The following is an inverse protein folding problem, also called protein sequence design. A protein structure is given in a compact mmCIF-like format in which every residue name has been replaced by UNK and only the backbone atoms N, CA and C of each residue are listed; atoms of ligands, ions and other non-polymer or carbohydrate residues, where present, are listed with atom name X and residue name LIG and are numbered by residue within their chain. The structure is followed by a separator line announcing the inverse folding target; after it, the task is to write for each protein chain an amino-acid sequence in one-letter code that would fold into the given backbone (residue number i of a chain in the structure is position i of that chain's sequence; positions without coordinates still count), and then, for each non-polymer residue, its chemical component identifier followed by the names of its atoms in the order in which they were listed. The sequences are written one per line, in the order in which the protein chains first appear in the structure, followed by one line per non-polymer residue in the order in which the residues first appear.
data_IF_668973823933
#
_entry.id   IF_668973823933
#
_cell.length_a   1.000
_cell.length_b   1.000
_cell.length_c   1.000
_cell.angle_alpha   90.00
_cell.angle_beta   90.00
_cell.angle_gamma   90.00
#
_symmetry.space_group_name_H-M   'P 1'
#
loop_
_entity.id
_entity.type
_entity.pdbx_description
1 polymer ?
#
# COMPACT_ATOMS: atom_id res chain seq x y z
N UNK A 1 5.32 -13.91 9.07
CA UNK A 1 4.62 -13.43 7.61
C UNK A 1 3.57 -13.53 7.35
N UNK A 2 2.27 -12.76 6.68
CA UNK A 2 1.41 -13.13 6.15
C UNK A 2 1.47 -13.66 4.96
N UNK A 3 0.25 -14.23 4.58
CA UNK A 3 -0.21 -15.23 3.29
C UNK A 3 0.68 -14.94 1.60
N UNK A 4 0.41 -12.93 2.01
CA UNK A 4 1.12 -12.64 0.82
C UNK A 4 1.74 -12.37 0.62
N UNK A 5 3.05 -12.32 1.29
CA UNK A 5 4.46 -11.61 1.26
C UNK A 5 5.04 -13.59 1.48
N UNK A 6 4.83 -14.41 1.95
CA UNK A 6 5.02 -15.66 2.14
C UNK A 6 4.79 -15.95 0.78
N UNK A 7 3.39 -16.00 -0.10
CA UNK A 7 3.46 -16.49 -1.45
C UNK A 7 4.44 -15.70 -2.52
N UNK A 8 4.50 -14.44 -2.70
CA UNK A 8 5.49 -13.68 -3.51
C UNK A 8 6.73 -14.15 -2.66
N UNK A 9 7.30 -14.47 -1.90
CA UNK A 9 8.54 -15.30 -1.85
C UNK A 9 9.29 -16.45 -2.35
N UNK A 10 7.97 -17.57 -1.87
CA UNK A 10 8.25 -18.60 -2.92
C UNK A 10 8.14 -18.56 -3.85
N UNK A 11 7.28 -17.39 -5.15
CA UNK A 11 7.17 -17.11 -6.46
C UNK A 11 8.37 -16.78 -7.06
N UNK A 12 9.22 -15.69 -6.16
CA UNK A 12 9.95 -15.10 -6.75
C UNK A 12 11.58 -15.97 -6.54
N UNK A 13 11.46 -16.64 -5.87
CA UNK A 13 12.34 -17.66 -5.15
C UNK A 13 12.56 -18.51 -6.82
N UNK A 14 11.58 -19.14 -6.75
CA UNK A 14 11.36 -19.80 -8.11
C UNK A 14 11.61 -19.80 -9.55
N UNK A 15 11.31 -18.44 -9.56
CA UNK A 15 11.50 -17.14 -10.54
C UNK A 15 13.34 -16.73 -10.80
N UNK A 16 13.77 -17.05 -9.76
CA UNK A 16 15.19 -16.52 -9.45
C UNK A 16 15.57 -14.77 -9.38
N UNK A 17 14.51 -14.20 -9.05
CA UNK A 17 14.14 -12.87 -8.80
C UNK A 17 14.31 -12.17 -7.41
N UNK A 18 15.14 -11.40 -6.85
CA UNK A 18 15.22 -10.78 -5.87
C UNK A 18 13.84 -10.26 -5.20
N UNK A 19 13.22 -10.61 -4.28
CA UNK A 19 12.37 -9.99 -3.05
C UNK A 19 12.60 -9.45 -1.96
N UNK A 20 12.09 -8.26 -1.38
CA UNK A 20 12.54 -7.25 -0.78
C UNK A 20 10.71 -7.61 0.47
N UNK A 21 10.51 -7.86 1.24
CA UNK A 21 9.85 -7.34 2.18
C UNK A 21 10.13 -7.17 3.84
N UNK A 22 9.75 -6.00 4.26
CA UNK A 22 9.47 -5.49 5.54
C UNK A 22 8.60 -5.39 6.55
N UNK A 23 8.80 -5.22 8.09
CA UNK A 23 7.69 -4.52 8.85
C UNK A 23 8.13 -3.24 9.46
N UNK A 24 6.72 -2.15 9.02
CA UNK A 24 7.54 -1.23 9.32
C UNK A 24 7.92 -0.38 10.86
N UNK A 25 8.85 0.30 11.58
CA UNK A 25 8.63 0.52 12.37
C UNK A 25 7.28 0.54 12.89
N UNK A 26 7.63 -0.16 14.51
CA UNK A 26 6.02 0.03 15.35
C UNK A 26 5.20 -1.44 14.63
N UNK A 27 5.39 -1.72 13.73
CA UNK A 27 4.66 -3.66 13.09
C UNK A 27 5.46 -4.28 13.54
N UNK A 28 4.75 -5.72 13.97
CA UNK A 28 5.42 -7.25 13.79
C UNK A 28 6.61 -6.82 14.59
N UNK A 29 7.38 -7.29 14.61
CA UNK A 29 8.83 -7.73 15.09
C UNK A 29 9.80 -6.44 15.28
N UNK A 30 9.16 -5.29 14.26
CA UNK A 30 10.43 -3.85 14.12
C UNK A 30 9.92 -2.80 15.40
N UNK A 31 11.13 -2.98 15.37
CA UNK A 31 11.43 -1.33 16.73
C UNK A 31 10.42 -0.49 16.94
N UNK A 32 10.62 0.09 18.01
CA UNK A 32 9.58 1.72 17.91
C UNK A 32 8.33 0.89 18.51
N UNK A 33 7.59 2.12 18.63
CA UNK A 33 5.78 2.27 18.97
C UNK A 33 5.01 2.12 17.69
N UNK A 34 3.89 1.68 17.74
CA UNK A 34 2.99 1.97 16.55
C UNK A 34 2.21 3.56 16.26
N UNK A 35 2.28 3.64 18.28
CA UNK A 35 1.19 5.14 18.01
C UNK A 35 2.61 6.41 17.98
N UNK A 36 3.71 6.31 18.11
CA UNK A 36 4.46 6.96 16.90
C UNK A 36 4.88 6.88 15.72
N UNK A 37 4.16 6.28 15.22
CA UNK A 37 3.98 5.53 13.61
C UNK A 37 3.02 6.67 12.63
N UNK A 38 3.35 7.23 11.33
CA UNK A 38 2.79 7.71 10.44
C UNK A 38 3.27 7.41 9.16
N UNK A 39 2.67 8.08 7.82
CA UNK A 39 2.74 7.68 6.91
C UNK A 39 4.19 8.03 6.29
N UNK A 40 4.38 9.02 6.80
CA UNK A 40 6.24 9.85 6.21
C UNK A 40 6.88 8.83 6.92
N UNK A 41 7.40 8.46 8.29
CA UNK A 41 7.86 7.62 8.66
C UNK A 41 7.95 6.40 8.23
N UNK A 42 6.72 5.40 7.99
CA UNK A 42 6.69 4.15 6.97
C UNK A 42 7.04 4.35 5.60
N UNK A 43 6.68 5.74 5.14
CA UNK A 43 7.24 5.81 3.95
C UNK A 43 8.98 5.65 3.82
N UNK A 44 9.40 6.66 5.01
CA UNK A 44 10.98 7.03 4.96
C UNK A 44 11.83 5.20 5.55
N UNK A 45 10.92 4.96 6.63
CA UNK A 45 11.62 2.97 6.70
C UNK A 45 11.68 2.42 5.24
N UNK A 46 10.50 2.10 4.51
CA UNK A 46 10.60 2.01 3.01
C UNK A 46 11.63 2.10 1.85
N UNK A 47 12.26 3.30 2.08
CA UNK A 47 12.74 4.04 1.72
C UNK A 47 14.48 3.54 2.03
N UNK A 48 14.63 3.78 3.43
CA UNK A 48 16.03 3.53 3.55
C UNK A 48 16.53 2.27 3.55
N UNK A 49 15.42 1.34 3.74
CA UNK A 49 15.97 -0.02 3.41
C UNK A 49 16.26 -0.91 2.08
N UNK A 50 15.01 -0.14 0.73
CA UNK A 50 15.36 -0.20 -0.55
C UNK A 50 17.09 0.04 -0.93
N UNK A 51 17.09 1.92 -0.60
CA UNK A 51 18.16 2.22 -0.62
C UNK A 51 19.38 1.71 0.08
N UNK A 52 19.33 0.60 1.53
CA UNK A 52 20.37 0.16 2.02
C UNK A 52 20.43 -1.55 1.12
N UNK A 53 19.56 -2.00 0.52
CA UNK A 53 19.73 -3.59 0.10
C UNK A 53 19.63 -4.02 -1.28
N UNK A 54 18.97 -2.57 -2.03
CA UNK A 54 19.07 -2.79 -3.69
C UNK A 54 20.09 -1.43 -4.29
N UNK A 55 20.73 -1.92 -5.11
CA UNK A 55 21.55 -1.05 -6.07
C UNK A 55 20.65 -0.16 -6.93
N UNK A 56 21.40 1.29 -7.38
CA UNK A 56 20.88 1.70 -7.94
C UNK A 56 20.67 1.62 -9.43
N UNK A 57 21.16 0.40 -9.62
CA UNK A 57 20.83 0.14 -11.15
C UNK A 57 19.58 -1.27 -11.37
N UNK A 58 19.34 -1.71 -10.13
CA UNK A 58 18.41 -2.49 -10.11
C UNK A 58 17.18 -1.96 -10.30
N UNK A 59 16.51 -3.20 -11.38
CA UNK A 59 14.73 -2.68 -11.30
C UNK A 59 13.84 -2.78 -10.49
N UNK A 60 12.68 -2.39 -10.33
CA UNK A 60 11.72 -2.58 -9.32
C UNK A 60 10.36 -3.11 -9.52
N UNK A 61 9.92 -3.75 -9.33
CA UNK A 61 8.35 -3.32 -9.01
C UNK A 61 7.71 -3.49 -7.96
N UNK A 62 7.27 -2.83 -7.50
CA UNK A 62 6.01 -1.98 -6.34
C UNK A 62 5.32 -3.08 -6.13
N UNK A 63 4.93 -4.12 -5.42
CA UNK A 63 3.49 -4.37 -4.82
C UNK A 63 2.91 -3.91 -3.50
N UNK A 64 2.31 -3.64 -3.58
CA UNK A 64 1.15 -2.64 -2.27
C UNK A 64 0.13 -3.14 -2.23
N UNK A 65 -0.23 -3.42 -0.69
CA UNK A 65 -1.77 -3.74 -0.25
C UNK A 65 -2.21 -2.69 0.70
N UNK A 66 -3.40 -2.48 0.56
CA UNK A 66 -4.14 -1.60 1.23
C UNK A 66 -3.42 -0.35 1.40
N UNK A 67 -3.18 0.19 3.04
CA UNK A 67 -1.46 1.09 2.94
C UNK A 67 -0.32 0.87 2.97
N UNK A 68 0.00 -0.13 2.43
CA UNK A 68 1.24 -0.32 1.88
C UNK A 68 1.41 0.04 0.45
N UNK A 69 0.39 -0.04 -0.23
CA UNK A 69 0.30 1.14 -1.73
C UNK A 69 -0.27 2.19 -1.35
N UNK A 70 -0.35 3.11 0.00
CA UNK A 70 -0.26 4.10 -0.49
C UNK A 70 1.28 4.66 0.44
N UNK A 71 1.92 4.00 0.63
CA UNK A 71 3.46 4.19 0.92
C UNK A 71 4.59 3.87 -0.55
N UNK A 72 3.65 2.92 -1.10
CA UNK A 72 4.58 2.32 -2.70
C UNK A 72 4.69 3.94 -3.12
N UNK A 73 2.98 4.42 -3.43
CA UNK A 73 3.19 5.74 -4.04
C UNK A 73 3.78 7.02 -3.65
N UNK A 74 4.22 6.95 -2.42
CA UNK A 74 4.80 8.00 -2.19
C UNK A 74 6.11 7.83 -2.24
N UNK A 75 7.02 6.95 -2.77
CA UNK A 75 8.52 6.58 -3.31
C UNK A 75 8.22 6.52 -4.66
N UNK A 76 7.25 6.99 -5.49
CA UNK A 76 7.18 6.88 -6.88
C UNK A 76 8.14 8.27 -7.52
N UNK A 77 8.14 9.27 -6.55
CA UNK A 77 9.42 9.95 -7.03
C UNK A 77 10.72 9.85 -6.64
N UNK A 78 11.04 8.86 -5.39
CA UNK A 78 12.41 8.44 -5.23
C UNK A 78 12.91 7.83 -6.45
N UNK A 79 12.28 6.88 -6.39
CA UNK A 79 12.61 5.64 -7.02
C UNK A 79 12.50 5.30 -8.53
N UNK A 80 11.60 6.53 -9.20
CA UNK A 80 11.18 7.10 -10.54
C UNK A 80 12.40 6.02 -11.66
N UNK A 81 13.38 6.13 -11.79
CA UNK A 81 14.56 5.87 -12.47
C UNK A 81 14.48 4.18 -12.57
N UNK A 82 13.90 3.76 -11.67
CA UNK A 82 14.04 2.07 -11.29
C UNK A 82 12.62 1.36 -11.32
N UNK A 83 11.46 2.08 -10.95
CA UNK A 83 10.00 1.55 -11.00
C UNK A 83 9.84 1.12 -12.78
N UNK A 84 9.83 0.08 -12.57
CA UNK A 84 9.29 -0.79 -13.96
C UNK A 84 8.15 -1.48 -13.93
N UNK A 85 7.25 -1.39 -12.98
CA UNK A 85 5.73 -1.45 -12.58
C UNK A 85 5.08 -1.91 -11.35
N UNK A 86 4.25 -1.53 -11.35
CA UNK A 86 3.47 -1.46 -10.05
C UNK A 86 1.96 -2.46 -9.78
N UNK A 87 1.83 -3.05 -8.59
CA UNK A 87 0.76 -4.01 -8.22
C UNK A 87 -0.06 -3.32 -7.04
N UNK A 88 -1.03 -2.76 -6.98
CA UNK A 88 -1.37 -2.43 -6.48
C UNK A 88 -2.72 -3.48 -5.27
N UNK A 89 -3.12 -3.85 -4.53
CA UNK A 89 -4.10 -4.98 -3.65
C UNK A 89 -4.65 -3.94 -2.84
N UNK A 90 -5.98 -4.24 -3.67
CA UNK A 90 -7.15 -3.20 -2.26
C UNK A 90 -6.94 -1.93 -1.66
N UNK A 91 -5.96 -1.21 -2.78
CA UNK A 91 -5.18 -0.37 -2.37
C UNK A 91 -5.97 1.00 -1.81
N UNK A 92 -5.48 1.75 -0.58
CA UNK A 92 -6.55 2.80 0.48
C UNK A 92 -5.28 4.05 0.60
N UNK A 93 -4.77 4.28 -0.77
CA UNK A 93 -3.90 6.16 -0.50
C UNK A 93 -5.59 6.91 0.59
N UNK A 94 -4.73 7.67 1.22
CA UNK A 94 -5.59 8.87 1.75
C UNK A 94 -6.60 7.96 2.98
N UNK A 95 -6.72 6.92 3.05
CA UNK A 95 -7.83 6.32 3.62
C UNK A 95 -8.19 6.63 4.94
N UNK A 96 -7.13 7.32 5.85
CA UNK A 96 -6.86 8.12 7.06
C UNK A 96 -8.17 9.10 7.23
N UNK A 97 -8.12 10.06 6.32
CA UNK A 97 -8.82 11.16 6.13
C UNK A 97 -10.18 10.83 5.27
N UNK A 98 -10.09 9.91 4.35
CA UNK A 98 -11.13 9.75 2.79
C UNK A 98 -12.10 8.66 3.53
N UNK A 99 -11.50 8.04 4.56
CA UNK A 99 -12.39 6.88 5.25
C UNK A 99 -12.73 6.46 6.67
N UNK A 100 -11.60 7.03 7.15
CA UNK A 100 -11.49 6.89 8.88
C UNK A 100 -11.98 8.66 9.50
N UNK A 101 -11.77 9.38 9.28
CA UNK A 101 -11.83 10.51 9.91
C UNK A 101 -13.34 10.83 9.18
N UNK A 102 -14.00 10.50 8.26
CA UNK A 102 -15.42 10.72 7.40
C UNK A 102 -16.34 10.35 8.12
N UNK A 103 -15.94 9.20 9.04
CA UNK A 103 -17.32 8.49 9.68
C UNK A 103 -16.98 8.79 11.05
N UNK A 104 -15.61 9.44 11.52
CA UNK A 104 -15.56 9.69 13.21
C UNK A 104 -16.86 10.97 13.55
N UNK A 105 -17.36 10.62 14.66
CA UNK A 105 -18.01 11.74 15.38
C UNK A 105 -17.63 13.26 15.19
N UNK A 106 -17.90 13.87 16.19
CA UNK A 106 -17.92 15.42 15.86
C UNK A 106 -16.87 14.91 17.65
N UNK A 107 -17.74 14.12 18.41
CA UNK A 107 -16.84 13.61 19.51
C UNK A 107 -15.02 13.15 19.55
N UNK A 108 -14.97 12.07 18.85
CA UNK A 108 -14.19 11.78 18.42
C UNK A 108 -12.85 12.61 18.02
N UNK A 109 -13.41 13.26 16.83
CA UNK A 109 -12.67 14.44 16.29
C UNK A 109 -12.25 15.13 17.30
N UNK A 110 -12.91 15.40 18.14
CA UNK A 110 -12.29 16.32 19.82
C UNK A 110 -11.36 15.84 20.34
N UNK A 111 -11.67 14.49 20.52
CA UNK A 111 -10.81 13.67 21.35
C UNK A 111 -9.29 13.88 21.08
N UNK A 112 -9.26 13.33 19.78
CA UNK A 112 -8.39 13.18 18.85
C UNK A 112 -7.21 14.31 19.23
N UNK A 113 -8.19 15.56 18.34
CA UNK A 113 -7.28 16.96 18.52
C UNK A 113 -7.03 17.28 19.83
N UNK A 114 -7.84 17.34 20.82
CA UNK A 114 -6.91 17.32 22.51
C UNK A 114 -6.36 16.71 22.83
N UNK A 115 -6.63 15.30 22.96
CA UNK A 115 -6.26 14.47 23.81
C UNK A 115 -4.85 13.60 23.16
N UNK A 116 -4.94 14.05 21.93
CA UNK A 116 -3.78 13.51 21.18
C UNK A 116 -4.09 12.20 20.28
N UNK A 117 -5.04 11.00 21.04
CA UNK A 117 -4.89 10.03 21.03
C UNK A 117 -5.74 9.43 20.83
N UNK A 118 -6.77 8.67 20.41
CA UNK A 118 -8.32 7.92 20.32
C UNK A 118 -8.29 6.42 20.15
N UNK A 119 -8.29 5.39 20.82
CA UNK A 119 -8.75 4.20 20.91
C UNK A 119 -9.61 3.49 20.38
N UNK A 120 -9.27 3.16 19.12
CA UNK A 120 -10.74 3.12 18.20
C UNK A 120 -10.52 1.16 18.32
N UNK A 121 -12.31 0.99 18.75
CA UNK A 121 -12.35 -0.84 19.00
C UNK A 121 -13.07 -1.01 17.44
N UNK A 122 -12.63 -2.11 17.04
CA UNK A 122 -13.09 -3.04 15.75
C UNK A 122 -12.95 -4.56 16.06
N UNK A 123 -14.68 -4.86 16.74
CA UNK A 123 -14.25 -6.57 17.32
C UNK A 123 -13.47 -6.38 18.25
N UNK A 124 -12.38 -7.54 18.64
CA UNK A 124 -11.49 -7.82 19.46
C UNK A 124 -10.13 -6.63 19.59
N UNK A 125 -10.02 -6.41 18.49
CA UNK A 125 -8.80 -5.18 18.03
C UNK A 125 -9.17 -4.02 18.43
N UNK A 126 -8.08 -3.38 19.50
CA UNK A 126 -7.82 -2.16 19.37
C UNK A 126 -7.03 -1.23 18.70
N UNK A 127 -7.29 -0.45 17.81
CA UNK A 127 -6.12 0.53 16.91
C UNK A 127 -6.05 2.06 17.81
N UNK A 128 -4.67 2.48 18.27
CA UNK A 128 -4.51 4.01 18.49
C UNK A 128 -4.45 4.98 17.26
N UNK A 129 -5.37 5.49 17.49
CA UNK A 129 -5.42 6.52 16.31
C UNK A 129 -5.13 7.98 16.97
N UNK A 130 -3.60 8.36 16.80
CA UNK A 130 -2.86 9.48 16.83
C UNK A 130 -3.61 10.84 16.09
N UNK A 131 -3.43 12.16 16.81
CA UNK A 131 -3.46 13.45 15.64
C UNK A 131 -2.33 13.28 15.37
N UNK A 132 -1.04 12.80 15.58
CA UNK A 132 -0.07 13.21 14.11
C UNK A 132 -0.01 12.32 13.28
N UNK A 133 -0.97 11.01 13.37
CA UNK A 133 -1.26 10.24 12.16
C UNK A 133 -2.13 10.76 11.17
N UNK A 134 -3.35 11.15 11.73
CA UNK A 134 -4.15 12.08 10.86
C UNK A 134 -3.49 13.34 10.05
N UNK A 135 -2.42 13.82 10.68
CA UNK A 135 -2.39 15.17 10.48
C UNK A 135 -1.07 14.98 9.20
N UNK A 136 -0.48 13.72 9.62
CA UNK A 136 0.79 13.52 8.28
C UNK A 136 -0.25 12.81 7.26
N UNK A 137 -1.06 11.95 7.86
CA UNK A 137 -1.84 11.48 6.46
C UNK A 137 -2.02 12.61 5.16
N UNK A 138 -2.89 13.99 6.22
CA UNK A 138 -3.36 14.78 4.85
C UNK A 138 -1.98 15.42 4.37
N UNK A 139 -0.71 15.40 5.08
CA UNK A 139 0.67 16.00 4.37
C UNK A 139 0.92 14.98 2.98
N UNK A 140 0.65 14.00 3.67
CA UNK A 140 0.82 12.68 2.40
C UNK A 140 0.11 12.12 1.24
N UNK A 141 -0.87 13.40 0.42
CA UNK A 141 -1.73 13.08 -0.30
C UNK A 141 -1.27 12.76 -1.46
N UNK A 142 -1.71 11.60 -1.97
CA UNK A 142 -1.04 11.07 -3.83
C UNK A 142 -2.15 11.29 -4.52
N UNK A 143 -3.53 11.10 -4.30
CA UNK A 143 -4.48 10.83 -5.34
C UNK A 143 -4.40 12.59 -5.89
N UNK A 144 -4.25 13.37 -5.85
CA UNK A 144 -3.98 14.76 -6.80
C UNK A 144 -2.99 14.40 -7.73
N UNK A 145 -1.85 13.60 -6.96
CA UNK A 145 -0.70 14.12 -8.47
C UNK A 145 -1.03 13.64 -9.76
N UNK A 146 0.30 13.81 -10.42
CA UNK A 146 0.21 13.33 -11.62
C UNK A 146 1.85 12.30 -11.88
N UNK A 147 1.29 11.52 -11.97
CA UNK A 147 2.63 10.46 -12.30
C UNK A 147 3.06 9.86 -13.62
N UNK A 148 3.82 10.45 -14.16
CA UNK A 148 4.08 10.84 -15.79
C UNK A 148 5.11 9.73 -15.81
N UNK A 149 4.68 8.22 -15.57
CA UNK A 149 5.65 7.13 -15.84
C UNK A 149 5.09 6.16 -16.98
N UNK A 150 5.30 5.38 -17.78
CA UNK A 150 5.20 4.76 -18.77
C UNK A 150 5.53 3.40 -18.63
N UNK A 151 4.57 3.13 -17.67
CA UNK A 151 4.97 1.50 -17.11
C UNK A 151 3.68 0.53 -16.63
N UNK A 152 3.62 -0.59 -16.89
CA UNK A 152 2.40 -1.05 -16.36
C UNK A 152 1.91 -0.96 -14.61
N UNK A 153 0.81 -0.65 -14.77
CA UNK A 153 0.17 -0.47 -13.35
C UNK A 153 -1.34 -1.24 -13.38
N UNK A 154 -0.83 -2.19 -12.44
CA UNK A 154 -2.37 -3.14 -12.55
C UNK A 154 -2.81 -3.07 -10.50
N UNK A 155 -4.03 -2.98 -10.62
CA UNK A 155 -4.71 -2.93 -9.38
C UNK A 155 -5.46 -4.03 -9.07
N UNK A 156 -5.49 -4.83 -8.23
CA UNK A 156 -6.39 -5.65 -8.00
C UNK A 156 -7.26 -5.28 -6.82
N UNK A 157 -8.59 -5.48 -6.61
CA UNK A 157 -9.70 -5.19 -6.09
C UNK A 157 -10.99 -6.03 -5.70
N UNK A 158 -11.46 -6.66 -4.78
CA UNK A 158 -12.35 -7.39 -4.55
C UNK A 158 -13.59 -6.75 -4.40
N UNK A 159 -14.71 -7.36 -5.16
CA UNK A 159 -16.01 -6.74 -5.41
C UNK A 159 -16.47 -6.98 -4.16
N UNK A 160 -16.22 -7.62 -2.81
CA UNK A 160 -16.80 -7.53 -1.76
C UNK A 160 -15.70 -6.90 -0.65
N UNK A 161 -15.00 -6.39 -1.11
CA UNK A 161 -14.14 -5.20 -0.20
C UNK A 161 -15.07 -4.43 0.46
N UNK A 162 -15.29 -4.27 2.09
CA UNK A 162 -16.19 -3.85 2.71
C UNK A 162 -15.64 -2.36 3.27
N UNK A 163 -14.30 -2.36 2.87
CA UNK A 163 -13.51 -1.47 3.85
C UNK A 163 -13.14 -0.36 2.80
N UNK A 164 -12.38 -0.81 1.51
CA UNK A 164 -12.17 -0.09 0.86
C UNK A 164 -13.37 0.03 -0.24
N UNK A 165 -13.61 1.27 -1.05
CA UNK A 165 -14.82 0.84 -1.88
C UNK A 165 -13.67 1.02 -3.28
N UNK A 166 -14.37 0.44 -4.64
CA UNK A 166 -13.69 0.14 -5.65
C UNK A 166 -13.13 1.69 -6.10
N UNK A 167 -14.05 2.85 -6.09
CA UNK A 167 -13.62 3.93 -6.12
C UNK A 167 -11.85 4.51 -6.53
N UNK A 168 -11.40 4.09 -4.90
CA UNK A 168 -9.94 4.21 -4.90
C UNK A 168 -9.42 3.46 -6.09
N UNK A 169 -9.45 2.32 -6.39
CA UNK A 169 -8.69 1.84 -7.52
C UNK A 169 -8.59 3.17 -8.64
N UNK A 170 -9.88 3.35 -9.12
CA UNK A 170 -10.04 3.91 -10.51
C UNK A 170 -9.68 5.39 -9.98
N UNK A 171 -9.51 6.07 -9.04
CA UNK A 171 -9.04 6.95 -8.65
C UNK A 171 -6.97 7.00 -8.76
N UNK A 172 -6.59 6.10 -8.42
CA UNK A 172 -5.01 5.63 -8.36
C UNK A 172 -5.00 5.37 -10.18
N UNK A 173 -5.89 4.80 -10.57
CA UNK A 173 -5.36 4.89 -12.36
C UNK A 173 -5.32 6.26 -13.30
N UNK A 174 -6.15 7.15 -12.22
CA UNK A 174 -6.48 8.62 -12.67
C UNK A 174 -4.62 9.31 -12.44
N UNK A 175 -4.00 8.58 -11.49
CA UNK A 175 -3.32 9.44 -10.94
C UNK A 175 -1.37 9.06 -11.85
N UNK A 176 -2.08 7.88 -12.68
CA UNK A 176 -0.70 7.66 -13.97
C UNK A 176 -1.28 7.81 -15.31
N UNK A 177 -1.61 9.03 -16.04
CA UNK A 177 -2.00 9.74 -17.58
C UNK A 177 -1.30 8.51 -18.59
N UNK A 178 -0.15 8.35 -18.69
CA UNK A 178 1.16 7.82 -19.34
C UNK A 178 0.89 6.26 -18.70
N UNK A 179 0.37 5.55 -18.12
CA UNK A 179 0.71 4.36 -17.75
C UNK A 179 -0.10 3.60 -18.71
N UNK A 180 0.45 1.86 -18.94
CA UNK A 180 -0.22 0.88 -19.15
C UNK A 180 -1.13 0.67 -17.72
N UNK A 181 -2.86 1.21 -18.01
CA UNK A 181 -3.34 0.44 -16.83
C UNK A 181 -4.12 -0.53 -17.04
N UNK A 182 -4.62 -1.92 -15.93
CA UNK A 182 -5.03 -2.54 -15.72
C UNK A 182 -6.34 -2.70 -14.19
N UNK A 183 -6.89 -2.89 -13.89
CA UNK A 183 -7.90 -2.93 -13.26
C UNK A 183 -8.74 -4.30 -13.00
N UNK A 184 -8.10 -5.09 -12.40
CA UNK A 184 -8.92 -6.58 -11.96
C UNK A 184 -8.94 -6.93 -10.73
N UNK A 185 -10.71 -6.59 -11.35
CA UNK A 185 -11.79 -7.04 -10.12
C UNK A 185 -11.61 -8.38 -9.72
N UNK A 186 -12.09 -8.72 -8.43
CA UNK A 186 -12.28 -10.18 -8.04
C UNK A 186 -13.76 -10.30 -7.75
N UNK A 187 -14.73 -10.72 -8.45
CA UNK A 187 -15.96 -10.99 -7.84
C UNK A 187 -16.29 -11.45 -6.70
N UNK A 188 -15.59 -12.49 -5.97
CA UNK A 188 -15.52 -13.17 -4.47
C UNK A 188 -14.80 -12.90 -3.56
N UNK A 189 -13.65 -11.66 -4.06
CA UNK A 189 -12.64 -10.96 -3.51
C UNK A 189 -13.31 -10.28 -2.26
N UNK A 190 -12.71 -10.26 -0.93
CA UNK A 190 -12.59 -9.81 0.21
C UNK A 190 -11.73 -8.73 0.24
N UNK A 191 -11.20 -7.23 1.43
CA UNK A 191 -10.19 -6.50 1.73
C UNK A 191 -8.84 -7.03 1.11
N UNK A 192 -8.96 -8.35 2.22
CA UNK A 192 -7.33 -9.03 1.91
C UNK A 192 -6.74 -9.62 0.86
N UNK A 193 -7.58 -10.31 -0.78
CA UNK A 193 -7.37 -11.07 -1.47
C UNK A 193 -6.10 -12.08 -1.61
N UNK A 194 -6.18 -12.55 0.07
CA UNK A 194 -5.45 -13.35 -0.35
C UNK A 194 -5.56 -15.04 -0.08
N UNK A 195 -6.83 -15.36 -0.55
CA UNK A 195 -7.38 -16.83 -0.94
C UNK A 195 -5.93 -17.47 -2.12
N UNK A 196 -5.65 -18.27 -1.84
CA UNK A 196 -5.35 -18.92 -2.86
C UNK A 196 -5.04 -18.49 -4.00
N UNK A 197 -6.27 -18.44 -4.83
CA UNK A 197 -6.49 -18.29 -6.03
C UNK A 197 -6.79 -17.03 -6.50
N UNK A 198 -6.55 -16.21 -5.36
CA UNK A 198 -6.29 -14.66 -5.72
C UNK A 198 -5.00 -14.07 -6.02
N UNK A 199 -4.16 -15.03 -5.15
CA UNK A 199 -2.83 -14.90 -4.84
C UNK A 199 -1.99 -15.30 -6.19
N UNK A 200 -2.84 -16.40 -6.41
CA UNK A 200 -2.34 -16.91 -7.92
C UNK A 200 -2.67 -15.80 -9.12
N UNK A 201 -3.52 -15.17 -9.45
CA UNK A 201 -4.20 -14.34 -10.23
C UNK A 201 -2.61 -12.81 -10.06
N UNK A 202 -2.32 -12.56 -8.89
CA UNK A 202 -1.41 -11.71 -9.04
C UNK A 202 -0.24 -12.06 -9.31
N UNK A 203 0.13 -13.30 -8.56
CA UNK A 203 1.48 -13.90 -9.41
C UNK A 203 1.68 -14.09 -10.98
N UNK A 204 0.36 -14.45 -11.48
CA UNK A 204 -0.04 -14.34 -12.77
C UNK A 204 0.95 -13.24 -13.38
N UNK A 205 0.20 -11.96 -13.07
CA UNK A 205 0.01 -10.55 -13.45
C UNK A 205 1.10 -10.29 -13.24
N UNK A 206 2.07 -10.37 -11.67
CA UNK A 206 3.44 -10.08 -11.91
C UNK A 206 4.64 -10.88 -12.50
N UNK A 207 4.08 -11.66 -13.05
CA UNK A 207 4.82 -12.65 -14.56
C UNK A 207 4.76 -11.95 -15.34
N UNK A 208 3.69 -11.65 -16.15
CA UNK A 208 3.65 -10.48 -17.00
C UNK A 208 4.43 -9.35 -17.20
N UNK A 209 4.21 -8.57 -15.86
CA UNK A 209 5.19 -7.78 -15.59
C UNK A 209 6.40 -7.42 -15.95
N UNK A 210 7.21 -8.52 -15.21
CA UNK A 210 8.28 -9.50 -14.99
C UNK A 210 8.67 -9.21 -16.57
N UNK A 211 7.96 -10.47 -17.48
CA UNK A 211 8.73 -10.47 -19.13
C UNK A 211 8.82 -9.43 -19.47
N UNK A 212 7.55 -8.36 -19.73
CA UNK A 212 7.78 -7.05 -20.38
C UNK A 212 8.68 -6.34 -20.44
N UNK A 213 8.88 -6.22 -19.24
CA UNK A 213 9.67 -4.63 -18.38
C UNK A 213 11.12 -4.93 -17.84
N UNK A 214 11.31 -6.34 -16.92
CA UNK A 214 12.37 -6.72 -16.29
C UNK A 214 13.47 -7.19 -16.95
#
# INVERSE_FOLDING_TARGET
AGEKPSTFRKYCRKKKIGFLTFEYSGHGKSSGKFIEGNISRWSNDAKRLIKAKIKNKKKLIFIGSSMGSWIALNLFSVFKKQIKGFIGISSAPEFLEKLMWKKFTKKIKKIIMTNKIYYLKEGEWTYPITKQLIINGRKNKVLNKKINLNIPITLFHGLKDEIVPLMFSKKILKIFPKAKKKLIKINNGDHSLSKKNDLKKICKELNHIISDHV
#
